data_IF_792493105349
#
_entry.id   IF_792493105349
#
_cell.length_a   1.000
_cell.length_b   1.000
_cell.length_c   1.000
_cell.angle_alpha   90.00
_cell.angle_beta   90.00
_cell.angle_gamma   90.00
#
_symmetry.space_group_name_H-M   'P 1'
#
loop_
_entity.id
_entity.type
_entity.pdbx_description
1 polymer ?
#
# COMPACT_ATOMS: atom_id res chain seq x y z
N UNK A 1 -6.25 -3.24 -7.19
CA UNK A 1 -6.83 -4.40 -7.65
C UNK A 1 -6.57 -5.08 -8.69
N UNK A 2 -6.61 -4.96 -10.15
CA UNK A 2 -6.79 -5.78 -10.62
C UNK A 2 -5.12 -6.65 -11.25
N UNK A 3 -4.19 -6.06 -10.66
CA UNK A 3 -2.82 -6.56 -10.54
C UNK A 3 -2.82 -7.63 -9.55
N UNK A 4 -3.26 -7.83 -8.55
CA UNK A 4 -3.41 -8.92 -7.44
C UNK A 4 -4.32 -9.85 -7.88
N UNK A 5 -5.87 -9.26 -7.82
CA UNK A 5 -6.32 -10.74 -9.02
C UNK A 5 -5.95 -11.82 -9.84
N UNK A 6 -4.79 -10.71 -10.56
CA UNK A 6 -4.28 -11.89 -11.66
C UNK A 6 -2.69 -12.54 -10.91
N UNK A 7 -2.21 -12.32 -10.05
CA UNK A 7 -1.19 -13.01 -9.41
C UNK A 7 -1.65 -14.14 -8.42
N UNK A 8 -3.32 -13.77 -7.80
CA UNK A 8 -3.96 -15.01 -6.78
C UNK A 8 -4.40 -15.96 -7.88
N UNK A 9 -4.86 -15.86 -9.14
CA UNK A 9 -5.08 -16.70 -10.48
C UNK A 9 -4.16 -17.95 -10.73
N UNK A 10 -2.78 -16.89 -11.34
CA UNK A 10 -1.58 -17.41 -11.68
C UNK A 10 -0.61 -18.76 -10.37
N UNK A 11 -0.79 -17.90 -9.28
CA UNK A 11 -0.44 -18.87 -7.82
C UNK A 11 -1.45 -20.32 -7.74
N UNK A 12 -2.83 -19.87 -7.83
CA UNK A 12 -3.63 -21.00 -7.88
C UNK A 12 -3.22 -22.34 -9.16
N UNK A 13 -2.71 -22.01 -10.45
CA UNK A 13 -2.00 -22.65 -11.48
C UNK A 13 -0.56 -22.92 -11.33
N UNK A 14 0.07 -22.08 -10.32
CA UNK A 14 1.88 -22.97 -10.46
C UNK A 14 1.79 -24.15 -9.74
N UNK A 15 2.18 -25.09 -10.76
CA UNK A 15 2.58 -26.15 -10.44
C UNK A 15 4.36 -26.27 -9.56
N UNK A 16 5.38 -25.31 -10.41
CA UNK A 16 6.29 -25.17 -9.64
C UNK A 16 6.72 -24.64 -8.26
N UNK A 17 7.72 -24.94 -7.55
CA UNK A 17 7.52 -24.53 -6.17
C UNK A 17 8.02 -23.29 -6.15
N UNK A 18 9.66 -23.22 -6.71
CA UNK A 18 10.13 -22.00 -6.67
C UNK A 18 9.39 -21.38 -7.21
N UNK A 19 8.73 -20.92 -8.59
CA UNK A 19 8.02 -19.68 -8.90
C UNK A 19 6.68 -19.76 -7.82
N UNK A 20 6.22 -20.47 -6.97
CA UNK A 20 4.81 -20.93 -6.58
C UNK A 20 5.62 -19.76 -5.15
N UNK A 21 6.75 -19.74 -4.69
CA UNK A 21 7.76 -19.16 -3.67
C UNK A 21 7.76 -17.20 -3.70
N UNK A 22 8.12 -17.49 -4.79
CA UNK A 22 8.33 -15.91 -5.24
C UNK A 22 6.98 -15.28 -6.09
N UNK A 23 5.85 -15.90 -6.21
CA UNK A 23 4.72 -15.64 -6.81
C UNK A 23 3.96 -14.90 -5.15
N UNK A 24 4.32 -15.77 -3.99
CA UNK A 24 3.71 -15.60 -2.65
C UNK A 24 4.30 -14.06 -1.78
N UNK A 25 5.73 -13.87 -2.52
CA UNK A 25 6.53 -12.93 -1.80
C UNK A 25 6.41 -11.67 -2.22
N UNK A 26 5.71 -11.66 -3.64
CA UNK A 26 5.39 -10.67 -4.47
C UNK A 26 3.81 -9.89 -3.67
N UNK A 27 3.08 -11.14 -3.83
CA UNK A 27 2.05 -10.56 -3.33
C UNK A 27 1.60 -10.11 -2.02
N UNK A 28 2.83 -10.72 -1.11
CA UNK A 28 2.72 -9.97 0.12
C UNK A 28 3.04 -8.54 0.23
N UNK A 29 4.45 -8.17 -1.08
CA UNK A 29 4.59 -6.93 -1.28
C UNK A 29 3.53 -5.81 -1.51
N UNK A 30 3.24 -6.65 -2.20
CA UNK A 30 1.32 -5.84 -2.97
C UNK A 30 0.13 -5.89 -1.74
N UNK A 31 0.66 -6.54 -0.58
CA UNK A 31 -0.43 -5.79 0.58
C UNK A 31 -0.19 -5.14 1.22
N UNK A 32 1.40 -5.58 1.35
CA UNK A 32 1.76 -4.07 2.60
C UNK A 32 1.91 -2.88 1.95
N UNK A 33 2.00 -2.74 0.49
CA UNK A 33 1.89 -1.77 -0.80
C UNK A 33 0.27 -0.70 -0.06
N UNK A 34 -0.47 -1.72 -0.80
CA UNK A 34 -2.12 -1.60 -0.47
C UNK A 34 -2.39 -1.32 0.76
N UNK A 35 -2.23 -1.71 1.83
CA UNK A 35 -2.30 -0.92 3.05
C UNK A 35 -1.28 0.19 3.56
N UNK A 36 0.19 0.63 2.64
CA UNK A 36 -0.01 2.06 2.88
C UNK A 36 -0.78 3.00 2.34
N UNK A 37 -0.89 2.56 1.04
CA UNK A 37 -2.18 3.24 0.35
C UNK A 37 -3.31 3.69 0.88
N UNK A 38 -4.08 2.29 1.40
CA UNK A 38 -5.64 2.75 1.98
C UNK A 38 -5.28 3.69 3.62
N UNK A 39 -4.20 3.73 3.93
CA UNK A 39 -3.62 4.73 5.21
C UNK A 39 -3.72 5.97 4.86
N UNK A 40 -3.03 6.42 3.59
CA UNK A 40 -2.64 7.25 2.82
C UNK A 40 -4.21 8.13 2.51
N UNK A 41 -5.27 7.12 1.79
CA UNK A 41 -6.06 7.48 1.77
C UNK A 41 -7.47 7.80 2.82
N UNK A 42 -7.05 7.39 3.66
CA UNK A 42 -7.89 7.69 4.98
C UNK A 42 -7.53 8.98 5.91
N UNK A 43 -6.11 9.16 5.37
CA UNK A 43 -5.49 10.27 6.26
C UNK A 43 -6.20 11.54 5.74
N UNK A 44 -5.69 11.50 3.52
CA UNK A 44 -6.39 12.24 2.98
C UNK A 44 -7.94 12.48 3.24
N UNK A 45 -8.22 11.45 3.37
CA UNK A 45 -9.81 11.97 3.75
C UNK A 45 -10.52 12.56 4.82
N UNK A 46 -9.71 12.00 6.04
CA UNK A 46 -9.54 13.14 7.21
C UNK A 46 -9.10 14.62 7.39
N UNK A 47 -8.41 15.01 6.46
CA UNK A 47 -7.65 16.01 6.17
C UNK A 47 -8.47 16.88 5.48
N UNK A 48 -9.44 16.74 4.40
CA UNK A 48 -10.32 17.31 3.45
C UNK A 48 -11.57 17.65 4.94
N UNK A 49 -11.99 17.07 5.65
CA UNK A 49 -13.15 17.33 6.40
C UNK A 49 -12.52 17.88 7.84
N UNK A 50 -11.10 18.49 8.23
CA UNK A 50 -10.61 18.78 9.12
C UNK A 50 -10.48 20.43 9.24
N UNK A 51 -11.09 20.74 10.45
CA UNK A 51 -11.62 22.04 10.60
C UNK A 51 -10.63 22.43 11.47
N UNK A 52 -9.80 21.35 12.22
CA UNK A 52 -8.99 22.31 13.37
C UNK A 52 -7.40 21.63 12.38
N UNK A 53 -7.15 23.43 12.66
CA UNK A 53 -5.32 23.27 12.34
C UNK A 53 -4.54 22.58 13.04
N UNK A 54 -4.51 22.71 14.29
CA UNK A 54 -3.55 21.25 14.81
C UNK A 54 -4.10 19.98 14.78
N UNK A 55 -4.32 19.43 14.59
CA UNK A 55 -5.39 18.18 14.02
C UNK A 55 -4.92 17.90 12.49
N UNK A 56 -5.04 19.34 11.85
CA UNK A 56 -4.45 19.46 10.49
C UNK A 56 -2.90 18.82 10.35
N UNK A 57 -2.41 19.70 11.04
CA UNK A 57 -0.79 19.73 11.43
C UNK A 57 -0.40 17.98 11.43
N UNK A 58 -1.10 17.62 12.67
CA UNK A 58 -0.49 16.16 12.50
C UNK A 58 -1.16 15.40 11.83
N UNK A 59 -2.05 15.66 11.30
CA UNK A 59 -2.30 14.15 9.88
C UNK A 59 -1.79 14.71 8.67
N UNK A 60 -0.60 15.75 8.54
CA UNK A 60 -0.48 16.65 7.40
C UNK A 60 1.53 16.01 7.45
N UNK A 61 1.70 15.42 9.10
CA UNK A 61 2.97 14.85 9.74
C UNK A 61 2.84 13.52 9.25
N UNK A 62 1.59 12.86 9.81
CA UNK A 62 1.34 11.28 9.38
C UNK A 62 1.47 10.85 8.24
N UNK A 63 1.01 12.24 7.20
CA UNK A 63 0.97 11.69 6.19
C UNK A 63 2.44 11.51 5.24
N UNK A 64 3.49 12.17 5.25
CA UNK A 64 4.80 12.64 5.08
C UNK A 64 5.03 11.03 5.92
N UNK A 65 4.97 10.94 7.10
CA UNK A 65 5.43 9.81 7.79
C UNK A 65 5.28 8.04 6.76
N UNK A 66 4.36 8.00 5.95
CA UNK A 66 3.63 7.20 5.36
C UNK A 66 4.17 7.21 4.34
N UNK A 67 4.42 8.67 3.22
CA UNK A 67 5.48 8.61 2.13
C UNK A 67 6.64 8.01 2.32
N UNK A 68 7.80 8.55 3.55
CA UNK A 68 9.03 7.80 3.49
C UNK A 68 9.37 6.20 3.48
N UNK A 69 7.86 5.52 3.28
CA UNK A 69 8.01 4.04 2.73
C UNK A 69 7.26 3.76 1.32
N UNK A 70 6.91 4.59 0.69
CA UNK A 70 6.68 4.32 -0.27
C UNK A 70 7.34 4.60 -1.59
N UNK A 71 8.12 5.82 -1.15
CA UNK A 71 9.04 6.65 -2.11
C UNK A 71 10.22 6.78 -2.16
N UNK A 72 11.19 5.35 -2.20
CA UNK A 72 12.31 5.47 -2.14
C UNK A 72 12.44 4.53 -3.58
N UNK A 73 11.63 4.99 -4.64
CA UNK A 73 12.15 4.55 -6.20
C UNK A 73 11.28 5.30 -7.34
N UNK A 74 10.79 7.15 -7.23
CA UNK A 74 10.20 7.76 -7.87
C UNK A 74 10.84 9.16 -8.19
N UNK A 75 12.10 9.78 -8.22
CA UNK A 75 12.60 10.49 -9.11
C UNK A 75 13.52 9.38 -10.02
#
# INVERSE_FOLDING_TARGET
>A
MERKGRLQSELRQCEDEEKRRELKERLKEYDEESESLERLLEIMSELEKCKDEEKRRELEKKMRDCDEVTLHDCF
#
